data_IF_409078874702
#
_entry.id   IF_409078874702
#
_cell.length_a   1.000
_cell.length_b   1.000
_cell.length_c   1.000
_cell.angle_alpha   90.00
_cell.angle_beta   90.00
_cell.angle_gamma   90.00
#
_symmetry.space_group_name_H-M   'P 1'
#
loop_
_entity.id
_entity.type
_entity.pdbx_description
1 polymer ?
#
# COMPACT_ATOMS: atom_id res chain seq x y z
N UNK A 1 -24.38 -4.83 15.16
CA UNK A 1 -23.93 -4.68 13.47
C UNK A 1 -24.28 -3.45 13.20
N UNK A 2 -23.71 -2.72 12.15
CA UNK A 2 -24.43 -1.39 11.36
C UNK A 2 -24.73 -2.07 10.05
N UNK A 3 -25.41 -1.19 9.38
CA UNK A 3 -25.30 -1.57 7.80
C UNK A 3 -25.15 -0.50 7.13
N UNK A 4 -24.26 -0.48 5.88
CA UNK A 4 -24.54 0.33 4.88
C UNK A 4 -24.90 -0.28 3.51
N UNK A 5 -26.08 0.57 3.00
CA UNK A 5 -26.60 0.80 1.42
C UNK A 5 -25.89 1.69 0.81
N UNK A 6 -24.96 0.87 -0.59
CA UNK A 6 -24.29 1.86 -1.41
C UNK A 6 -25.00 1.46 -3.03
N UNK A 7 -25.13 2.51 -3.17
CA UNK A 7 -25.63 2.40 -4.88
C UNK A 7 -24.36 2.26 -5.49
N UNK A 8 -24.87 1.12 -6.55
CA UNK A 8 -23.40 0.89 -7.76
C UNK A 8 -24.64 0.72 -8.85
N UNK A 9 -23.47 1.18 -10.09
CA UNK A 9 -23.51 0.46 -11.71
C UNK A 9 -23.71 -1.06 -11.50
N UNK A 10 -24.23 -1.33 -12.71
CA UNK A 10 -24.40 -3.21 -13.16
C UNK A 10 -22.84 -3.79 -13.27
N UNK A 11 -22.11 -2.82 -13.89
CA UNK A 11 -20.67 -2.67 -14.18
C UNK A 11 -19.81 -2.91 -12.58
N UNK A 12 -20.12 -2.29 -11.71
CA UNK A 12 -19.70 -2.20 -10.72
C UNK A 12 -19.65 -3.54 -9.99
N UNK A 13 -20.97 -4.11 -10.08
CA UNK A 13 -21.38 -5.03 -9.37
C UNK A 13 -20.90 -6.61 -9.90
N UNK A 14 -20.71 -6.36 -11.20
CA UNK A 14 -20.17 -7.38 -11.97
C UNK A 14 -18.79 -7.51 -11.56
N UNK A 15 -18.14 -6.62 -11.37
CA UNK A 15 -16.35 -6.59 -10.68
C UNK A 15 -16.63 -7.23 -9.49
N UNK A 16 -17.53 -6.83 -8.61
CA UNK A 16 -17.46 -7.14 -6.97
C UNK A 16 -17.38 -8.77 -7.26
N UNK A 17 -18.79 -9.42 -7.77
CA UNK A 17 -19.06 -10.73 -8.11
C UNK A 17 -17.72 -11.32 -8.12
N UNK A 18 -17.12 -10.98 -9.57
CA UNK A 18 -16.16 -11.64 -10.20
C UNK A 18 -15.06 -11.90 -9.40
N UNK A 19 -14.35 -10.14 -8.59
CA UNK A 19 -12.98 -10.16 -7.53
C UNK A 19 -13.28 -11.06 -6.44
N UNK A 20 -14.80 -11.19 -6.03
CA UNK A 20 -14.94 -11.85 -5.01
C UNK A 20 -14.71 -13.31 -5.06
N UNK A 21 -15.63 -14.26 -6.19
CA UNK A 21 -15.32 -15.37 -6.50
C UNK A 21 -14.06 -16.10 -6.99
N UNK A 22 -13.44 -14.79 -7.44
CA UNK A 22 -12.10 -15.43 -7.62
C UNK A 22 -10.76 -15.55 -6.36
N UNK A 23 -11.45 -14.75 -5.53
CA UNK A 23 -10.78 -14.58 -4.23
C UNK A 23 -11.53 -15.62 -3.33
N UNK A 24 -12.36 -16.11 -3.64
CA UNK A 24 -12.90 -17.34 -3.12
C UNK A 24 -13.87 -17.21 -1.95
N UNK A 25 -14.41 -16.00 -1.62
CA UNK A 25 -15.42 -15.02 -1.27
C UNK A 25 -16.36 -15.07 -1.45
N UNK A 26 -17.47 -14.05 -0.43
CA UNK A 26 -18.46 -13.48 -0.56
C UNK A 26 -18.27 -12.13 -0.96
N UNK A 27 -18.99 -11.48 -1.85
CA UNK A 27 -19.09 -10.19 -2.30
C UNK A 27 -18.86 -9.22 -1.11
N UNK A 28 -19.76 -9.17 0.22
CA UNK A 28 -19.52 -8.62 1.21
C UNK A 28 -18.15 -8.89 1.97
N UNK A 29 -17.99 -9.95 2.36
CA UNK A 29 -16.48 -10.19 2.85
C UNK A 29 -15.45 -9.65 1.98
N UNK A 30 -15.51 -9.84 0.76
CA UNK A 30 -14.30 -8.67 -0.10
C UNK A 30 -14.83 -7.74 0.05
N UNK A 31 -15.73 -6.93 -0.14
CA UNK A 31 -15.86 -5.35 0.11
C UNK A 31 -15.34 -5.11 1.49
N UNK A 32 -15.36 -5.95 2.79
CA UNK A 32 -14.82 -5.78 4.05
C UNK A 32 -13.66 -5.55 3.74
N UNK A 33 -12.76 -6.78 3.11
CA UNK A 33 -11.29 -6.61 3.17
C UNK A 33 -10.19 -5.05 2.52
N UNK A 34 -11.40 -4.90 1.23
CA UNK A 34 -10.99 -3.77 0.71
C UNK A 34 -11.13 -2.63 1.11
N UNK A 35 -12.08 -2.80 2.20
CA UNK A 35 -12.24 -0.86 2.82
C UNK A 35 -11.11 -1.32 3.91
N UNK A 36 -10.77 -2.46 4.54
CA UNK A 36 -9.70 -2.68 5.76
C UNK A 36 -8.21 -2.24 5.07
N UNK A 37 -7.89 -3.12 3.70
CA UNK A 37 -6.94 -3.13 2.98
C UNK A 37 -6.76 -1.14 2.47
N UNK A 38 -7.34 -0.58 1.85
CA UNK A 38 -7.60 0.99 1.94
C UNK A 38 -7.29 2.05 2.83
N UNK A 39 -7.87 1.61 4.39
CA UNK A 39 -8.03 2.72 5.35
C UNK A 39 -7.35 2.44 6.21
N UNK A 40 -6.63 1.29 6.32
CA UNK A 40 -5.04 1.04 6.95
C UNK A 40 -4.11 2.06 7.06
N UNK A 41 -3.87 2.77 7.99
CA UNK A 41 -3.04 3.59 8.27
C UNK A 41 -1.54 3.44 9.15
N UNK A 42 -1.97 2.49 9.27
CA UNK A 42 -0.25 1.64 9.69
C UNK A 42 0.67 0.48 9.15
N UNK A 43 1.49 0.64 8.63
CA UNK A 43 2.56 -0.76 7.74
C UNK A 43 2.22 -1.96 8.68
N UNK A 44 1.80 -2.64 7.81
CA UNK A 44 1.62 -4.31 8.57
C UNK A 44 3.06 -4.92 9.19
N UNK A 45 2.86 -5.60 10.18
CA UNK A 45 4.21 -6.36 10.54
C UNK A 45 4.91 -6.56 10.16
N UNK A 46 4.76 -7.19 9.18
CA UNK A 46 6.06 -7.67 7.94
C UNK A 46 7.00 -6.72 7.30
N UNK A 47 6.42 -5.60 7.31
CA UNK A 47 6.73 -4.22 6.16
C UNK A 47 7.90 -3.58 7.91
N UNK A 48 6.95 -3.70 8.85
CA UNK A 48 7.51 -3.36 10.13
C UNK A 48 8.89 -4.03 10.65
N UNK A 49 8.89 -5.16 10.59
CA UNK A 49 9.94 -6.67 10.35
C UNK A 49 10.84 -6.30 9.95
N UNK A 50 11.02 -5.44 8.53
CA UNK A 50 12.55 -5.37 7.86
C UNK A 50 12.75 -4.38 8.45
N UNK A 51 12.52 -3.65 9.05
CA UNK A 51 13.38 -2.18 9.62
C UNK A 51 13.75 -2.97 10.75
N UNK A 52 15.57 -2.43 10.50
CA UNK A 52 16.35 -2.72 10.97
C UNK A 52 16.92 -4.26 10.55
N UNK A 53 16.35 -4.72 9.60
CA UNK A 53 17.01 -6.38 8.82
C UNK A 53 17.89 -6.05 7.81
N UNK A 54 18.25 -5.15 7.53
CA UNK A 54 19.30 -4.75 6.40
C UNK A 54 20.84 -4.73 6.77
N UNK A 55 21.01 -6.33 6.66
CA UNK A 55 22.04 -6.55 6.19
C UNK A 55 23.77 -5.44 5.71
N UNK A 56 24.69 -4.87 6.09
CA UNK A 56 25.66 -4.66 5.57
C UNK A 56 25.41 -3.28 4.29
N UNK A 57 24.46 -2.87 4.73
CA UNK A 57 24.53 -1.83 3.66
C UNK A 57 25.72 -0.63 4.40
N UNK A 58 25.92 -0.10 2.53
CA UNK A 58 26.63 0.92 2.95
C UNK A 58 26.10 2.34 3.41
N UNK A 59 27.29 2.88 4.49
CA UNK A 59 26.75 4.20 4.63
C UNK A 59 26.69 5.44 4.06
N UNK A 60 25.21 6.37 4.13
CA UNK A 60 25.17 6.85 3.31
C UNK A 60 25.96 8.02 3.09
N UNK A 61 27.59 7.65 3.72
CA UNK A 61 28.39 8.84 2.56
C UNK A 61 28.98 7.90 1.95
N UNK A 62 28.89 6.68 2.35
CA UNK A 62 29.73 5.89 1.45
C UNK A 62 29.36 5.62 -0.31
N UNK A 63 27.93 5.57 0.34
CA UNK A 63 27.48 5.73 -1.44
C UNK A 63 27.24 7.20 -1.93
N UNK A 64 27.39 7.96 -1.43
CA UNK A 64 28.23 9.55 -1.88
C UNK A 64 28.51 9.74 -2.55
N UNK A 65 29.82 8.90 -2.00
CA UNK A 65 31.17 9.77 -2.41
C UNK A 65 31.61 8.95 -3.90
N UNK A 66 30.57 8.33 -4.20
CA UNK A 66 30.69 8.35 -6.37
C UNK A 66 29.46 9.37 -6.84
N UNK A 67 28.45 9.86 -5.85
CA UNK A 67 27.39 10.97 -6.48
C UNK A 67 28.15 12.00 -6.83
N UNK A 68 27.71 12.96 -8.04
CA UNK A 68 28.15 14.50 -7.74
C UNK A 68 27.90 15.47 -6.85
N UNK A 69 29.00 16.54 -6.53
CA UNK A 69 28.06 17.40 -5.03
C UNK A 69 27.22 17.73 -5.41
N UNK A 70 26.23 18.45 -4.69
CA UNK A 70 25.32 19.56 -4.49
C UNK A 70 25.94 20.69 -4.78
N UNK A 71 25.66 21.12 -5.73
CA UNK A 71 25.94 22.75 -5.84
C UNK A 71 25.23 23.46 -5.78
N UNK A 72 25.28 24.73 -5.23
CA UNK A 72 24.60 25.82 -4.81
C UNK A 72 23.94 26.30 -5.40
N UNK A 73 22.45 26.38 -4.71
CA UNK A 73 21.43 26.89 -5.62
C UNK A 73 21.42 28.41 -6.24
N UNK A 74 21.54 28.46 -7.47
CA UNK A 74 21.44 29.92 -8.62
C UNK A 74 21.38 31.10 -7.68
N UNK A 75 21.90 32.24 -7.56
CA UNK A 75 21.50 33.27 -7.30
C UNK A 75 20.74 34.12 -7.88
N UNK A 76 19.57 34.82 -7.48
CA UNK A 76 18.37 35.49 -7.94
C UNK A 76 19.16 37.04 -8.88
#
# INVERSE_FOLDING_TARGET
>A
MKQLILEIDDTTEARIITAAKTAGLTAQQWLKNIIDEKTVTTWPDSVKALAGTWQDVPFSEELRNNEGHDVTRESF
#
